data_IF_984840887229
#
_entry.id   IF_984840887229
#
_cell.length_a   1.000
_cell.length_b   1.000
_cell.length_c   1.000
_cell.angle_alpha   90.00
_cell.angle_beta   90.00
_cell.angle_gamma   90.00
#
_symmetry.space_group_name_H-M   'P 1'
#
loop_
_entity.id
_entity.type
_entity.pdbx_description
1 polymer ?
#
# COMPACT_ATOMS: atom_id res chain seq x y z
N UNK A 1 28.34 -6.99 28.27
CA UNK A 1 28.15 -6.03 28.22
C UNK A 1 27.41 -5.37 26.97
N UNK A 2 26.41 -6.19 26.49
CA UNK A 2 26.07 -6.07 24.97
C UNK A 2 24.46 -4.98 24.80
N UNK A 3 23.65 -5.49 25.75
CA UNK A 3 22.11 -5.92 26.08
C UNK A 3 21.18 -4.56 26.03
N UNK A 4 22.03 -3.20 27.33
CA UNK A 4 21.45 -2.33 27.79
C UNK A 4 21.71 -1.48 26.54
N UNK A 5 22.84 -1.27 25.24
CA UNK A 5 22.78 -0.77 24.49
C UNK A 5 21.41 -0.88 22.92
N UNK A 6 21.36 -2.11 22.68
CA UNK A 6 20.18 -2.53 22.02
C UNK A 6 19.12 -1.94 22.25
N UNK A 7 18.48 -2.12 23.67
CA UNK A 7 17.40 -1.94 23.96
C UNK A 7 17.51 -0.17 24.27
N UNK A 8 18.17 0.75 24.56
CA UNK A 8 18.48 1.80 24.33
C UNK A 8 18.00 2.29 22.97
N UNK A 9 18.97 1.64 22.28
CA UNK A 9 18.75 2.28 20.75
C UNK A 9 17.49 1.63 20.23
N UNK A 10 16.88 0.68 20.51
CA UNK A 10 15.43 0.70 19.77
C UNK A 10 14.63 1.29 20.65
N UNK A 11 14.66 1.93 21.69
CA UNK A 11 13.68 2.66 22.81
C UNK A 11 13.68 4.75 22.18
N UNK A 12 15.54 4.80 21.83
CA UNK A 12 15.52 5.93 20.87
C UNK A 12 14.84 5.88 19.48
N UNK A 13 14.87 4.90 19.03
CA UNK A 13 14.82 4.64 17.35
C UNK A 13 12.98 4.80 17.93
N UNK A 14 12.32 4.25 18.69
CA UNK A 14 10.71 3.93 18.78
C UNK A 14 10.27 5.45 19.08
N UNK A 15 11.17 6.32 20.03
CA UNK A 15 11.05 7.78 20.13
C UNK A 15 10.86 9.05 19.55
N UNK A 16 12.14 8.29 18.20
CA UNK A 16 12.42 9.38 17.20
C UNK A 16 11.10 9.76 16.40
N UNK A 17 11.02 11.13 16.94
CA UNK A 17 9.49 12.20 16.28
C UNK A 17 9.60 12.45 14.95
N UNK A 18 8.28 11.75 13.97
CA UNK A 18 8.73 11.70 12.53
C UNK A 18 8.61 13.26 12.39
N UNK A 19 9.86 13.60 12.19
CA UNK A 19 10.39 15.03 11.42
C UNK A 19 9.84 15.28 10.24
N UNK A 20 8.89 14.67 9.65
CA UNK A 20 7.82 15.05 8.08
C UNK A 20 7.70 15.97 8.03
N UNK A 21 7.16 17.80 8.75
CA UNK A 21 7.13 18.62 8.35
C UNK A 21 8.11 18.98 8.13
N UNK A 22 9.75 19.11 8.78
CA UNK A 22 11.04 19.35 8.45
C UNK A 22 11.01 18.36 6.90
N UNK A 23 10.90 17.55 6.57
CA UNK A 23 11.16 16.69 5.19
C UNK A 23 10.29 17.50 4.26
N UNK A 24 9.20 17.25 4.35
CA UNK A 24 7.83 18.34 3.14
C UNK A 24 8.85 19.54 3.14
N UNK A 25 9.16 20.47 4.18
CA UNK A 25 9.48 21.92 4.11
C UNK A 25 10.90 21.72 3.08
N UNK A 26 11.87 20.55 3.42
CA UNK A 26 12.68 20.90 2.41
C UNK A 26 12.79 20.14 1.20
N UNK A 27 11.77 19.53 0.93
CA UNK A 27 11.28 18.92 -0.52
C UNK A 27 10.59 20.31 -1.35
N UNK A 28 9.96 21.10 -0.45
CA UNK A 28 9.61 22.20 -0.94
C UNK A 28 10.09 23.65 -1.72
N UNK A 29 11.22 23.62 -0.52
CA UNK A 29 12.27 24.82 -0.66
C UNK A 29 13.29 24.26 -2.38
N UNK A 30 13.32 23.08 -2.37
CA UNK A 30 14.04 22.34 -3.40
C UNK A 30 12.54 22.37 -4.87
N UNK A 31 11.36 22.59 -4.75
CA UNK A 31 10.68 22.62 -5.80
C UNK A 31 9.98 20.73 -5.98
N UNK A 32 10.63 20.01 -5.27
CA UNK A 32 10.59 18.56 -5.53
C UNK A 32 9.13 17.88 -5.06
N UNK A 33 8.34 18.47 -4.10
CA UNK A 33 6.95 18.35 -3.63
C UNK A 33 6.18 18.35 -4.46
N UNK A 34 6.06 19.36 -5.33
CA UNK A 34 5.13 19.02 -6.75
C UNK A 34 5.37 17.86 -7.24
N UNK A 35 6.33 17.85 -7.67
CA UNK A 35 6.79 16.97 -8.63
C UNK A 35 6.25 15.66 -8.11
N UNK A 36 6.53 15.15 -6.54
CA UNK A 36 6.31 13.90 -5.73
C UNK A 36 4.99 14.05 -5.59
N UNK A 37 4.13 15.46 -5.42
CA UNK A 37 2.60 15.14 -5.30
C UNK A 37 2.04 14.45 -6.84
N UNK A 38 2.41 14.86 -7.72
CA UNK A 38 2.21 14.18 -9.15
C UNK A 38 2.22 13.07 -9.56
N UNK A 39 3.95 12.80 -8.96
CA UNK A 39 3.45 10.87 -9.04
C UNK A 39 2.88 10.16 -8.06
N UNK A 40 2.58 10.39 -7.15
CA UNK A 40 1.10 9.91 -6.60
C UNK A 40 0.21 10.17 -6.38
N UNK A 41 -0.30 11.13 -7.05
CA UNK A 41 -1.70 11.57 -8.11
C UNK A 41 -1.73 10.82 -9.35
N UNK A 42 -0.51 10.18 -10.27
CA UNK A 42 -0.72 9.70 -11.24
C UNK A 42 -0.48 8.37 -10.89
N UNK A 43 0.34 7.56 -9.96
CA UNK A 43 -0.22 5.97 -9.76
C UNK A 43 -1.76 5.90 -9.42
N UNK A 44 -2.62 6.74 -8.42
CA UNK A 44 -3.79 6.60 -8.14
C UNK A 44 -4.54 6.85 -9.26
N UNK A 45 -4.22 7.22 -10.49
CA UNK A 45 -5.11 7.96 -11.31
C UNK A 45 -5.13 6.37 -12.56
N UNK A 46 -3.54 5.98 -12.52
CA UNK A 46 -3.29 4.70 -13.31
C UNK A 46 -4.06 3.37 -12.82
N UNK A 47 -4.36 3.19 -11.47
CA UNK A 47 -4.95 2.39 -10.56
C UNK A 47 -6.47 2.32 -11.07
N UNK A 48 -6.82 3.59 -10.78
CA UNK A 48 -8.27 3.71 -10.66
C UNK A 48 -8.83 3.68 -11.96
N UNK A 49 -8.07 4.17 -13.17
CA UNK A 49 -8.73 3.83 -14.16
C UNK A 49 -8.50 2.20 -14.68
N UNK A 50 -7.15 1.92 -14.45
CA UNK A 50 -6.93 0.27 -14.62
C UNK A 50 -8.64 -0.41 -14.15
N UNK A 51 -8.73 -0.21 -13.01
CA UNK A 51 -9.84 -0.66 -11.89
C UNK A 51 -11.35 -0.56 -12.21
N UNK A 52 -11.53 1.06 -13.51
CA UNK A 52 -12.75 1.31 -13.72
C UNK A 52 -12.67 0.40 -15.19
N UNK A 53 -11.86 -0.34 -16.14
CA UNK A 53 -11.68 -0.58 -16.99
C UNK A 53 -12.31 -2.33 -16.43
N UNK A 54 -11.30 -3.46 -15.67
CA UNK A 54 -11.51 -4.16 -14.94
C UNK A 54 -13.11 -4.71 -14.71
N UNK A 55 -13.91 -3.32 -14.24
CA UNK A 55 -16.15 -3.31 -14.22
C UNK A 55 -16.30 -3.75 -14.88
N UNK A 56 -15.57 -3.18 -16.56
CA UNK A 56 -16.52 -3.35 -18.21
C UNK A 56 -15.72 -4.56 -18.61
N UNK A 57 -14.73 -4.91 -18.42
CA UNK A 57 -13.67 -5.76 -19.00
C UNK A 57 -12.91 -6.46 -17.96
N UNK A 58 -13.31 -7.41 -17.57
CA UNK A 58 -13.27 -8.05 -16.00
C UNK A 58 -11.53 -8.91 -16.69
N UNK A 59 -10.63 -8.88 -16.24
CA UNK A 59 -9.42 -9.68 -16.29
C UNK A 59 -9.35 -11.21 -15.68
N UNK A 60 -9.99 -11.80 -14.65
CA UNK A 60 -10.57 -12.52 -14.10
C UNK A 60 -11.84 -13.04 -13.37
N UNK A 61 -12.14 -13.02 -12.16
CA UNK A 61 -13.51 -13.54 -11.78
C UNK A 61 -14.62 -12.26 -12.51
N UNK A 62 -15.88 -13.19 -12.85
CA UNK A 62 -16.92 -12.28 -13.57
C UNK A 62 -18.00 -12.38 -12.81
N UNK A 63 -17.60 -12.11 -11.76
CA UNK A 63 -19.29 -12.19 -10.99
C UNK A 63 -19.75 -10.42 -10.15
N UNK A 64 -20.68 -10.48 -10.31
CA UNK A 64 -21.32 -9.36 -9.65
C UNK A 64 -20.89 -8.45 -8.67
N UNK A 65 -19.90 -9.49 -7.94
CA UNK A 65 -18.88 -9.01 -6.36
C UNK A 65 -18.03 -8.45 -6.66
N UNK A 66 -17.62 -9.70 -7.96
CA UNK A 66 -15.72 -8.93 -8.19
C UNK A 66 -15.64 -7.26 -9.10
N UNK A 67 -16.96 -7.15 -9.90
CA UNK A 67 -17.30 -6.14 -10.32
C UNK A 67 -17.38 -5.10 -9.65
N UNK A 68 -17.91 -4.95 -8.63
CA UNK A 68 -18.76 -4.10 -7.50
C UNK A 68 -17.17 -3.81 -6.75
N UNK A 69 -16.51 -4.74 -6.41
CA UNK A 69 -15.20 -4.75 -5.99
C UNK A 69 -14.48 -3.64 -6.64
N UNK A 70 -14.19 -4.44 -8.07
CA UNK A 70 -13.46 -2.97 -9.25
C UNK A 70 -14.30 -1.76 -8.96
N UNK A 71 -15.68 -1.81 -8.96
CA UNK A 71 -15.67 0.11 -8.89
C UNK A 71 -15.55 0.91 -7.40
N UNK A 72 -15.24 -0.37 -6.28
CA UNK A 72 -14.85 0.63 -5.06
C UNK A 72 -13.51 1.09 -5.53
N UNK A 73 -12.31 -0.32 -6.09
CA UNK A 73 -11.09 0.15 -5.75
C UNK A 73 -11.25 1.03 -6.70
N UNK A 74 -11.85 1.14 -7.77
CA UNK A 74 -11.41 2.26 -9.22
C UNK A 74 -12.11 3.87 -8.17
N UNK A 75 -13.12 4.10 -7.78
CA UNK A 75 -13.82 5.22 -7.23
C UNK A 75 -12.89 5.61 -6.08
N UNK A 76 -12.27 4.82 -5.09
CA UNK A 76 -11.21 4.61 -3.77
C UNK A 76 -9.98 5.41 -4.47
N UNK A 77 -9.25 4.61 -5.53
CA UNK A 77 -8.21 4.93 -6.12
C UNK A 77 -8.50 6.02 -6.69
N UNK A 78 -9.31 6.42 -7.39
CA UNK A 78 -9.62 8.11 -8.54
C UNK A 78 -9.75 8.91 -7.42
N UNK A 79 -10.51 8.88 -6.36
CA UNK A 79 -10.58 9.87 -5.00
C UNK A 79 -9.48 10.14 -4.65
N UNK A 80 -8.72 9.15 -4.17
CA UNK A 80 -6.86 9.45 -3.37
C UNK A 80 -6.38 9.91 -4.72
N UNK A 81 -6.33 9.74 -5.58
CA UNK A 81 -5.72 10.66 -6.90
C UNK A 81 -6.08 12.44 -6.80
N UNK A 82 -7.17 12.51 -6.60
CA UNK A 82 -8.35 13.51 -6.97
C UNK A 82 -7.19 14.10 -5.73
N UNK A 83 -7.25 13.70 -4.21
CA UNK A 83 -7.21 14.35 -3.22
C UNK A 83 -5.92 14.47 -3.10
N UNK A 84 -4.69 13.79 -3.88
CA UNK A 84 -3.36 14.22 -3.66
C UNK A 84 -3.12 15.81 -4.80
N UNK A 85 -3.60 15.32 -6.04
CA UNK A 85 -3.82 16.51 -7.46
C UNK A 85 -4.39 17.72 -6.91
N UNK A 86 -5.60 17.57 -6.46
CA UNK A 86 -6.32 18.88 -6.02
C UNK A 86 -6.27 19.48 -4.52
N UNK A 87 -5.97 18.72 -3.35
CA UNK A 87 -5.97 19.19 -2.00
C UNK A 87 -4.36 19.96 -1.53
N UNK A 88 -4.59 20.65 -0.67
CA UNK A 88 -3.45 20.75 -0.18
C UNK A 88 -2.63 19.59 0.39
N UNK A 89 -1.45 19.76 0.58
CA UNK A 89 -0.20 18.93 1.50
C UNK A 89 -0.75 18.30 2.86
N UNK A 90 -1.03 16.55 2.77
CA UNK A 90 -1.91 15.96 3.97
C UNK A 90 -0.66 16.19 5.11
N UNK A 91 -1.65 16.94 6.70
CA UNK A 91 -0.70 16.69 7.79
C UNK A 91 -0.63 15.42 7.66
N UNK A 92 0.71 15.22 8.77
CA UNK A 92 0.95 13.89 9.19
C UNK A 92 0.29 12.61 9.73
N UNK A 93 -0.73 13.13 9.87
CA UNK A 93 -1.92 12.27 10.42
C UNK A 93 -2.69 11.46 9.32
N UNK A 94 -3.62 12.87 8.49
CA UNK A 94 -4.13 12.75 7.23
C UNK A 94 -3.37 11.46 6.57
N UNK A 95 -1.77 11.93 5.91
CA UNK A 95 -1.29 10.87 5.24
C UNK A 95 -0.45 9.53 5.68
N UNK A 96 -0.97 9.45 7.13
CA UNK A 96 -1.29 8.06 7.89
C UNK A 96 -2.28 7.34 7.32
N UNK A 97 -3.01 8.29 6.80
CA UNK A 97 -4.77 7.33 7.15
C UNK A 97 -4.74 7.33 5.70
N UNK A 98 -4.04 8.12 4.63
CA UNK A 98 -3.71 7.95 3.25
C UNK A 98 -3.26 6.86 3.00
N UNK A 99 -1.74 6.62 3.29
CA UNK A 99 -1.37 5.24 3.61
C UNK A 99 -1.80 4.34 3.89
N UNK A 100 -2.43 3.73 5.16
CA UNK A 100 -3.58 2.44 5.74
C UNK A 100 -4.74 2.59 4.20
N UNK A 101 -5.49 3.55 3.71
CA UNK A 101 -6.50 3.34 2.94
C UNK A 101 -5.87 2.74 1.47
N UNK A 102 -4.61 3.15 1.09
CA UNK A 102 -4.12 2.54 -0.24
C UNK A 102 -3.78 1.06 0.28
N UNK A 103 -2.46 0.70 1.42
CA UNK A 103 -2.61 -0.41 1.90
C UNK A 103 -3.75 -1.50 1.48
N UNK A 104 -5.08 -0.89 2.20
CA UNK A 104 -6.61 -1.62 2.00
C UNK A 104 -6.82 -1.80 0.59
N UNK A 105 -6.85 -0.67 -0.67
CA UNK A 105 -7.26 -0.68 -1.85
C UNK A 105 -6.30 -1.40 -2.50
N UNK A 106 -5.13 -1.50 -2.74
CA UNK A 106 -3.82 -2.45 -3.20
C UNK A 106 -4.37 -3.98 -3.23
N UNK A 107 -3.96 -4.26 -1.88
CA UNK A 107 -4.43 -5.25 -1.35
C UNK A 107 -5.93 -6.22 -2.07
N UNK A 108 -6.92 -5.26 -1.82
CA UNK A 108 -8.32 -5.81 -2.02
C UNK A 108 -8.19 -5.75 -3.76
N UNK A 109 -7.69 -4.66 -4.35
CA UNK A 109 -7.10 -5.16 -5.72
C UNK A 109 -6.31 -6.24 -6.20
N UNK A 110 -5.45 -6.88 -5.17
CA UNK A 110 -4.98 -7.72 -5.96
C UNK A 110 -5.28 -9.15 -5.68
N UNK A 111 -6.33 -9.01 -4.73
CA UNK A 111 -7.76 -10.26 -4.57
C UNK A 111 -8.67 -10.24 -5.32
N UNK A 112 -9.01 -8.99 -6.17
CA UNK A 112 -10.12 -9.23 -7.11
C UNK A 112 -9.89 -9.78 -8.35
N UNK A 113 -8.82 -10.26 -8.79
CA UNK A 113 -8.64 -10.71 -9.88
C UNK A 113 -9.00 -12.23 -9.14
N UNK A 114 -9.48 -13.27 -8.11
CA UNK A 114 -9.77 -14.11 -8.12
C UNK A 114 -8.81 -15.65 -8.41
N UNK A 115 -7.52 -15.15 -8.98
CA UNK A 115 -6.64 -16.03 -8.79
C UNK A 115 -5.43 -15.82 -7.63
N UNK A 116 -5.07 -16.72 -7.00
CA UNK A 116 -4.04 -16.52 -5.93
C UNK A 116 -2.44 -16.51 -6.72
N UNK A 117 -2.10 -16.56 -8.02
CA UNK A 117 -1.01 -16.58 -8.71
C UNK A 117 -1.07 -15.25 -8.79
N UNK A 118 -1.73 -14.46 -9.59
CA UNK A 118 -1.98 -12.99 -9.77
C UNK A 118 -2.41 -12.35 -8.64
N UNK A 119 -2.67 -12.67 -7.71
CA UNK A 119 -2.89 -11.47 -6.23
C UNK A 119 -1.24 -12.07 -5.95
N UNK A 120 -0.54 -12.85 -5.75
CA UNK A 120 1.07 -12.95 -5.60
C UNK A 120 2.10 -11.86 -6.65
N UNK A 121 1.58 -11.63 -7.65
CA UNK A 121 2.17 -11.04 -8.51
C UNK A 121 1.56 -9.81 -8.39
N UNK A 122 0.67 -9.29 -7.90
CA UNK A 122 -0.01 -8.13 -7.45
C UNK A 122 0.64 -7.16 -6.02
N UNK A 123 0.29 -7.92 -4.98
CA UNK A 123 0.63 -7.91 -4.04
C UNK A 123 2.15 -7.13 -3.54
N UNK A 124 3.24 -7.69 -4.45
CA UNK A 124 4.17 -6.62 -4.82
C UNK A 124 4.42 -5.42 -4.44
N UNK A 125 3.24 -4.53 -5.17
CA UNK A 125 2.76 -3.25 -5.46
C UNK A 125 2.76 -2.18 -4.13
N UNK A 126 2.51 -2.93 -3.07
CA UNK A 126 2.83 -2.58 -1.34
C UNK A 126 3.91 -1.83 -0.95
N UNK A 127 5.30 -2.55 -1.60
CA UNK A 127 6.43 -2.02 -1.86
C UNK A 127 6.89 -0.59 -2.06
N UNK A 128 5.65 -0.19 -2.55
CA UNK A 128 5.94 1.56 -3.33
C UNK A 128 5.40 2.29 -2.10
N UNK A 129 4.17 1.89 -1.39
CA UNK A 129 3.55 2.30 -0.40
C UNK A 129 4.70 2.30 0.85
N UNK A 130 5.35 0.82 1.13
CA UNK A 130 6.55 1.21 1.82
C UNK A 130 7.87 2.39 2.20
N UNK A 131 8.09 2.19 0.61
CA UNK A 131 8.98 3.21 0.10
C UNK A 131 8.58 4.94 0.44
N UNK A 132 7.15 5.41 0.48
CA UNK A 132 7.03 6.36 0.51
C UNK A 132 6.84 6.73 2.29
N UNK A 133 6.61 5.50 3.28
CA UNK A 133 6.50 5.78 4.77
C UNK A 133 8.00 5.30 5.10
N UNK A 134 8.72 4.64 4.36
CA UNK A 134 10.04 4.84 5.45
C UNK A 134 10.62 6.32 5.39
N UNK A 135 10.24 7.39 4.32
CA UNK A 135 10.85 8.31 3.46
C UNK A 135 10.23 9.55 4.54
N UNK A 136 8.62 9.26 4.60
CA UNK A 136 7.90 10.46 5.49
C UNK A 136 7.61 10.70 6.68
N UNK A 137 7.38 8.93 7.18
CA UNK A 137 7.10 8.67 8.74
C UNK A 137 7.71 7.77 9.45
N UNK A 138 7.42 8.03 10.50
CA UNK A 138 7.91 7.16 11.83
C UNK A 138 8.24 5.61 11.58
N UNK A 139 8.94 5.20 13.02
CA UNK A 139 9.13 3.42 12.75
C UNK A 139 7.92 3.39 13.35
N UNK A 140 7.02 3.65 14.24
CA UNK A 140 5.30 3.08 13.79
C UNK A 140 5.17 3.08 13.37
N UNK A 141 4.89 3.73 11.77
CA UNK A 141 3.73 3.83 10.88
C UNK A 141 4.78 2.63 9.40
N UNK A 142 5.54 2.46 9.75
CA UNK A 142 6.56 1.69 9.07
C UNK A 142 6.32 0.38 9.36
N UNK A 143 6.53 0.37 11.16
CA UNK A 143 5.62 -1.59 11.24
C UNK A 143 4.71 -1.65 11.33
N UNK A 144 3.63 -0.91 11.27
CA UNK A 144 1.93 -0.96 11.27
C UNK A 144 2.42 -1.30 9.68
N UNK A 145 2.70 -0.93 9.04
CA UNK A 145 3.01 -1.20 7.06
C UNK A 145 3.52 -2.81 7.15
N UNK A 146 4.31 -2.78 7.48
CA UNK A 146 5.36 -3.99 7.61
C UNK A 146 4.32 -5.42 8.00
N UNK A 147 3.81 -5.09 8.84
CA UNK A 147 2.78 -6.20 9.50
C UNK A 147 1.67 -6.14 8.94
N UNK A 148 1.07 -5.08 7.72
CA UNK A 148 -0.05 -5.28 7.10
C UNK A 148 0.26 -6.16 5.63
N UNK A 149 1.62 -5.98 5.31
CA UNK A 149 2.74 -6.18 4.12
C UNK A 149 2.77 -8.45 4.46
N UNK A 150 2.93 -8.23 5.55
CA UNK A 150 3.41 -10.02 6.10
C UNK A 150 2.02 -10.34 6.30
N UNK A 151 0.91 -10.17 6.63
CA UNK A 151 -0.24 -10.45 7.14
C UNK A 151 -0.91 -10.68 5.56
N UNK A 152 -1.16 -9.64 4.37
CA UNK A 152 -1.55 -9.83 3.03
C UNK A 152 -0.62 -10.67 2.12
N UNK A 153 0.50 -10.92 2.78
CA UNK A 153 1.71 -12.09 1.67
C UNK A 153 1.11 -13.48 2.17
N UNK A 154 1.38 -13.43 3.67
CA UNK A 154 0.49 -14.95 4.23
C UNK A 154 -0.59 -15.07 4.24
N UNK A 155 -1.75 -14.51 4.13
CA UNK A 155 -3.05 -14.60 3.78
C UNK A 155 -3.04 -15.31 2.30
N UNK A 156 -2.70 -14.43 1.26
CA UNK A 156 -2.07 -14.89 -0.12
C UNK A 156 -2.24 -15.91 -0.22
N UNK A 157 -0.22 -16.69 0.51
CA UNK A 157 0.15 -17.49 0.05
C UNK A 157 -0.50 -18.79 1.10
N UNK A 158 -1.05 -18.73 1.73
CA UNK A 158 -2.52 -19.51 2.65
C UNK A 158 -3.41 -20.02 1.56
N UNK A 159 -3.78 -19.03 0.44
CA UNK A 159 -5.07 -18.85 -0.14
C UNK A 159 -4.16 -19.79 -1.36
N UNK A 160 -3.19 -19.56 -2.08
CA UNK A 160 -2.57 -20.58 -2.50
C UNK A 160 -2.16 -21.73 -3.10
N UNK A 161 -1.77 -22.13 -1.57
CA UNK A 161 -1.65 -23.39 -0.97
C UNK A 161 -2.90 -24.08 -0.81
N UNK A 162 -3.91 -23.63 -0.70
CA UNK A 162 -5.31 -24.38 -0.12
C UNK A 162 -6.06 -24.33 -1.63
N UNK A 163 -5.75 -23.71 -2.73
CA UNK A 163 -6.88 -23.68 -4.00
C UNK A 163 -6.06 -24.56 -5.03
N UNK A 164 -4.41 -24.70 -4.69
CA UNK A 164 -3.78 -25.39 -5.72
C UNK A 164 -3.63 -27.07 -4.87
N UNK A 165 -4.14 -28.10 -5.07
CA UNK A 165 -3.67 -29.43 -4.80
C UNK A 165 -2.45 -30.18 -5.02
N UNK A 166 -2.13 -29.60 -6.22
CA UNK A 166 -0.35 -29.97 -6.81
C UNK A 166 1.00 -29.37 -5.70
N UNK A 167 0.21 -28.68 -5.03
CA UNK A 167 1.29 -28.17 -4.04
C UNK A 167 1.10 -28.37 -2.40
N UNK A 168 0.23 -29.36 -2.46
CA UNK A 168 -0.22 -30.18 -0.94
C UNK A 168 1.01 -30.26 -0.40
N UNK A 169 1.89 -30.39 0.38
CA UNK A 169 2.65 -31.33 1.36
C UNK A 169 3.43 -32.11 0.62
N UNK A 170 4.53 -31.81 -0.59
CA UNK A 170 4.98 -33.26 -1.80
C UNK A 170 6.21 -33.36 -0.52
N UNK A 171 5.68 -34.08 0.95
CA UNK A 171 6.43 -35.21 1.51
C UNK A 171 6.16 -36.33 1.44
N UNK A 172 7.35 -36.56 -0.09
CA UNK A 172 7.34 -38.09 -0.77
C UNK A 172 8.86 -38.40 -0.78
#
# INVERSE_FOLDING_TARGET
MGDGSVGSLLRQWWRQSDDYQWRIDFLRSRGLLSVLRWVIAGIGATMGVLSAANVFVPAGADDAVFRIGWAVVAIGSLGWAARWALLPWPTARASAWLVVFVDIIMTLSALLFGDPNLAMSGITILLCAGGYVVFFHGPRLHLAHIGWCIVSVVGIAVWLVSSNSEYGLQIG
#
